data_IF_993634489340
#
_entry.id   IF_993634489340
#
_cell.length_a   1.000
_cell.length_b   1.000
_cell.length_c   1.000
_cell.angle_alpha   90.00
_cell.angle_beta   90.00
_cell.angle_gamma   90.00
#
_symmetry.space_group_name_H-M   'P 1'
#
loop_
_entity.id
_entity.type
_entity.pdbx_description
1 polymer ?
#
# COMPACT_ATOMS: atom_id res chain seq x y z
N UNK A 1 -31.84 20.46 37.86
CA UNK A 1 -32.25 19.58 37.00
C UNK A 1 -31.39 19.89 35.97
N UNK A 2 -30.05 18.98 36.19
CA UNK A 2 -29.94 17.99 35.54
C UNK A 2 -29.89 18.12 33.71
N UNK A 3 -28.88 18.16 33.32
CA UNK A 3 -27.84 17.34 33.02
C UNK A 3 -28.52 16.64 31.40
N UNK A 4 -27.33 17.16 30.32
CA UNK A 4 -27.32 16.47 28.78
C UNK A 4 -25.92 16.87 28.41
N UNK A 5 -24.69 16.31 28.74
CA UNK A 5 -23.95 15.87 28.66
C UNK A 5 -23.71 15.07 26.91
N UNK A 6 -23.55 16.11 25.85
CA UNK A 6 -23.56 15.28 24.67
C UNK A 6 -22.44 14.46 24.38
N UNK A 7 -22.82 12.90 24.35
CA UNK A 7 -21.99 11.91 24.25
C UNK A 7 -20.61 12.22 23.14
N UNK A 8 -19.68 12.00 22.74
CA UNK A 8 -19.43 11.74 21.28
C UNK A 8 -19.67 10.35 20.75
N UNK A 9 -20.42 10.57 19.43
CA UNK A 9 -20.64 9.42 18.45
C UNK A 9 -19.29 8.51 18.46
N UNK A 10 -19.75 7.33 18.59
CA UNK A 10 -18.45 6.35 18.55
C UNK A 10 -18.38 6.27 16.62
N UNK A 11 -18.06 6.71 16.74
CA UNK A 11 -17.55 6.64 14.78
C UNK A 11 -16.86 4.74 14.46
N UNK A 12 -17.71 4.31 13.97
CA UNK A 12 -17.28 2.80 13.96
C UNK A 12 -15.80 3.34 12.81
N UNK A 13 -14.87 2.38 13.41
CA UNK A 13 -13.62 2.45 12.32
C UNK A 13 -13.80 2.27 10.60
N UNK A 14 -14.12 3.31 10.04
CA UNK A 14 -14.08 3.01 8.68
C UNK A 14 -12.90 1.97 7.97
N UNK A 15 -13.39 1.07 7.42
CA UNK A 15 -12.58 0.07 6.69
C UNK A 15 -11.78 0.78 6.46
N UNK A 16 -10.34 0.87 7.28
CA UNK A 16 -9.34 1.00 6.44
C UNK A 16 -9.42 0.03 5.36
N UNK A 17 -9.21 0.36 4.37
CA UNK A 17 -8.39 -0.86 3.07
C UNK A 17 -9.30 -1.49 1.92
N UNK A 18 -10.48 -1.04 1.87
CA UNK A 18 -11.31 -1.30 0.48
C UNK A 18 -11.08 -0.73 -1.01
N UNK A 19 -10.38 -1.15 -1.25
CA UNK A 19 -10.41 -0.23 -2.77
C UNK A 19 -11.85 -1.49 -3.86
N UNK A 20 -12.58 -0.73 -4.09
CA UNK A 20 -13.28 -0.53 -4.82
C UNK A 20 -12.65 -1.47 -6.31
N UNK A 21 -13.28 -2.26 -7.24
CA UNK A 21 -12.80 -2.94 -8.17
C UNK A 21 -13.02 -1.47 -9.22
N UNK A 22 -13.79 -0.43 -9.75
CA UNK A 22 -13.41 0.47 -10.36
C UNK A 22 -12.32 1.38 -9.65
N UNK A 23 -11.87 1.50 -8.51
CA UNK A 23 -10.66 1.94 -7.83
C UNK A 23 -9.17 1.64 -8.50
N UNK A 24 -9.45 0.05 -7.96
CA UNK A 24 -8.53 -0.62 -8.57
C UNK A 24 -7.92 -0.68 -9.49
N UNK A 25 -8.52 0.24 -10.24
CA UNK A 25 -7.61 -0.09 -12.21
C UNK A 25 -6.83 1.86 -11.76
N UNK A 26 -7.46 2.75 -11.05
CA UNK A 26 -7.68 3.83 -10.86
C UNK A 26 -6.01 3.92 -9.99
N UNK A 27 -6.01 2.84 -8.75
CA UNK A 27 -4.93 3.02 -7.68
C UNK A 27 -3.60 2.41 -8.50
N UNK A 28 -3.85 1.28 -9.01
CA UNK A 28 -2.83 0.28 -9.46
C UNK A 28 -2.64 -0.07 -11.18
N UNK A 29 -3.13 0.34 -11.80
CA UNK A 29 -2.83 0.24 -13.22
C UNK A 29 -2.66 1.40 -14.13
N UNK A 30 -2.41 2.85 -13.20
CA UNK A 30 -1.77 4.01 -13.92
C UNK A 30 -0.59 3.62 -14.32
N UNK A 31 -0.31 4.49 -15.06
CA UNK A 31 1.55 4.41 -15.36
C UNK A 31 2.32 5.26 -14.90
N UNK A 32 3.35 4.29 -15.07
CA UNK A 32 4.29 4.79 -13.42
C UNK A 32 5.72 4.66 -13.82
N UNK A 33 6.12 5.76 -14.27
CA UNK A 33 7.87 6.63 -15.03
C UNK A 33 9.03 6.41 -13.70
N UNK A 34 9.08 5.44 -13.71
CA UNK A 34 10.58 5.22 -12.50
C UNK A 34 11.61 5.49 -13.56
N UNK A 35 12.25 6.80 -12.71
CA UNK A 35 13.40 7.22 -12.69
C UNK A 35 14.76 7.02 -12.10
N UNK A 36 14.30 6.57 -11.00
CA UNK A 36 15.44 6.00 -10.33
C UNK A 36 15.30 4.52 -9.51
N UNK A 37 15.35 3.47 -10.19
CA UNK A 37 14.91 2.10 -9.96
C UNK A 37 16.14 1.35 -9.16
N UNK A 38 15.75 0.90 -8.15
CA UNK A 38 16.33 -0.16 -7.29
C UNK A 38 15.45 -1.68 -7.89
N UNK A 39 16.23 -2.49 -7.64
CA UNK A 39 16.07 -3.93 -8.33
C UNK A 39 15.58 -4.47 -6.78
N UNK A 40 14.74 -5.05 -6.95
CA UNK A 40 14.00 -6.13 -5.82
C UNK A 40 13.07 -7.24 -6.50
N UNK A 41 13.63 -8.44 -6.02
CA UNK A 41 13.09 -9.58 -6.08
C UNK A 41 11.98 -9.87 -5.98
N UNK A 42 11.18 -11.18 -6.51
CA UNK A 42 9.78 -11.67 -6.03
C UNK A 42 9.46 -12.35 -6.62
N UNK A 43 8.50 -13.66 -5.82
CA UNK A 43 8.52 -15.08 -6.54
C UNK A 43 7.97 -15.11 -8.26
N UNK A 44 8.54 -15.46 -8.52
CA UNK A 44 8.14 -16.29 -9.73
C UNK A 44 7.11 -16.31 -10.12
N UNK A 45 6.15 -16.89 -9.49
CA UNK A 45 4.41 -17.28 -9.31
C UNK A 45 3.74 -16.02 -9.54
N UNK A 46 4.48 -15.06 -8.84
CA UNK A 46 3.82 -13.45 -8.38
C UNK A 46 4.00 -12.68 -9.40
N UNK A 47 5.16 -12.57 -10.55
CA UNK A 47 5.62 -12.22 -11.01
C UNK A 47 4.57 -12.55 -12.91
N UNK A 48 4.56 -13.73 -12.73
CA UNK A 48 3.84 -14.15 -13.88
C UNK A 48 2.47 -14.09 -13.91
N UNK A 49 2.09 -13.73 -12.69
CA UNK A 49 0.54 -12.96 -12.35
C UNK A 49 0.52 -11.62 -13.04
N UNK A 50 1.67 -11.34 -12.59
CA UNK A 50 1.36 -9.56 -12.60
C UNK A 50 1.59 -9.69 -13.90
N UNK A 51 2.68 -10.26 -14.91
CA UNK A 51 3.19 -9.68 -16.14
C UNK A 51 1.68 -10.30 -17.16
N UNK A 52 1.09 -11.27 -17.04
CA UNK A 52 -0.28 -11.55 -17.62
C UNK A 52 -1.48 -10.70 -17.60
N UNK A 53 -1.25 -10.15 -16.36
CA UNK A 53 -2.37 -8.50 -15.91
C UNK A 53 -2.05 -7.43 -16.95
N UNK A 54 -0.60 -7.10 -16.72
CA UNK A 54 -0.01 -5.93 -17.61
C UNK A 54 0.07 -6.23 -19.20
N UNK A 55 0.12 -7.19 -19.36
CA UNK A 55 -0.33 -7.60 -20.92
C UNK A 55 -1.54 -7.38 -21.25
N UNK A 56 -2.65 -7.91 -20.43
CA UNK A 56 -4.16 -7.72 -20.70
C UNK A 56 -4.58 -6.17 -21.37
N UNK A 57 -3.84 -4.98 -20.18
CA UNK A 57 -4.43 -4.03 -20.01
C UNK A 57 -3.62 -3.35 -21.52
N UNK A 58 -4.28 -3.01 -22.51
CA UNK A 58 -3.96 -3.00 -23.82
C UNK A 58 -3.44 -0.94 -24.33
N UNK A 59 -3.89 -0.14 -23.20
CA UNK A 59 -4.50 1.08 -23.59
C UNK A 59 -3.68 1.85 -22.22
N UNK A 60 -2.79 1.06 -21.38
CA UNK A 60 -1.84 1.47 -20.55
C UNK A 60 -0.56 1.24 -20.74
N UNK A 61 0.46 2.46 -20.56
CA UNK A 61 1.50 1.64 -20.79
C UNK A 61 2.14 1.65 -19.48
N UNK A 62 1.98 0.31 -18.53
CA UNK A 62 2.32 0.26 -17.92
C UNK A 62 3.35 -1.12 -17.92
N UNK A 63 4.27 -1.19 -17.01
CA UNK A 63 5.54 -2.57 -16.99
C UNK A 63 4.90 -3.13 -15.47
N UNK A 64 5.50 -4.39 -15.39
CA UNK A 64 5.50 -4.87 -14.41
C UNK A 64 5.75 -4.68 -13.23
N UNK A 65 7.24 -3.93 -13.62
CA UNK A 65 7.86 -2.92 -12.60
C UNK A 65 6.78 -1.88 -12.06
N UNK A 66 6.31 -1.41 -13.19
CA UNK A 66 5.30 0.06 -12.48
C UNK A 66 4.28 -0.37 -12.18
N UNK A 67 3.52 -1.61 -12.45
CA UNK A 67 2.43 -2.38 -11.07
C UNK A 67 3.01 -2.43 -9.54
N UNK A 68 4.13 -3.14 -9.93
CA UNK A 68 4.77 -3.65 -8.00
C UNK A 68 4.93 -2.57 -7.75
N UNK A 69 5.18 -1.32 -8.07
CA UNK A 69 5.45 0.29 -7.37
C UNK A 69 4.48 0.63 -7.21
N UNK A 70 3.30 0.75 -7.81
CA UNK A 70 1.95 1.36 -7.46
C UNK A 70 1.20 0.58 -6.33
N UNK A 71 1.76 -0.65 -6.12
CA UNK A 71 1.17 -1.78 -5.13
C UNK A 71 1.84 -1.58 -3.93
N UNK A 72 3.26 -1.62 -3.78
CA UNK A 72 3.89 -0.89 -2.76
C UNK A 72 4.04 0.62 -2.65
N UNK A 73 4.08 1.57 -3.48
CA UNK A 73 3.42 2.95 -2.93
C UNK A 73 2.21 2.69 -1.93
N UNK A 74 1.21 1.88 -2.43
CA UNK A 74 -0.35 2.43 -1.84
C UNK A 74 -0.15 1.34 -0.52
N UNK A 75 0.83 0.65 -0.37
CA UNK A 75 1.29 -0.53 0.50
C UNK A 75 1.69 0.30 2.11
N UNK A 76 2.17 1.56 1.27
CA UNK A 76 3.57 1.83 2.36
C UNK A 76 2.31 3.20 3.02
N UNK A 77 1.51 4.03 2.16
CA UNK A 77 0.67 4.70 2.35
C UNK A 77 -0.34 4.54 3.03
N UNK A 78 -1.13 3.48 2.97
CA UNK A 78 -2.14 2.82 3.64
C UNK A 78 -1.70 2.19 5.30
N UNK A 79 -0.38 1.78 5.27
CA UNK A 79 0.34 1.10 6.54
C UNK A 79 1.18 2.09 7.74
N UNK A 80 1.47 2.96 6.53
CA UNK A 80 2.14 4.27 7.23
C UNK A 80 2.82 3.80 8.99
N UNK A 81 1.29 4.70 9.53
CA UNK A 81 1.30 4.08 11.02
C UNK A 81 1.99 3.04 11.47
N UNK A 82 1.37 1.70 11.18
CA UNK A 82 2.07 0.56 11.32
C UNK A 82 3.40 0.43 11.26
N UNK A 83 4.07 0.34 9.61
CA UNK A 83 5.74 0.75 9.19
C UNK A 83 6.09 1.63 10.42
N UNK A 84 5.49 2.98 10.77
CA UNK A 84 6.40 3.99 11.80
C UNK A 84 6.77 2.97 13.04
N UNK A 85 5.56 2.22 13.55
CA UNK A 85 5.72 1.77 14.87
C UNK A 85 6.59 0.94 15.32
N UNK A 86 6.49 -0.39 13.84
CA UNK A 86 7.99 -1.34 13.95
C UNK A 86 8.86 -0.81 13.61
N UNK A 87 9.42 0.59 12.90
CA UNK A 87 10.22 0.95 12.95
C UNK A 87 11.23 1.49 14.01
N UNK A 88 10.11 2.18 14.83
CA UNK A 88 10.71 3.26 16.42
C UNK A 88 10.75 2.02 17.61
N UNK A 89 9.86 0.60 17.31
CA UNK A 89 10.27 -0.50 18.15
C UNK A 89 11.27 -1.16 18.03
N UNK A 90 12.32 -1.15 16.61
CA UNK A 90 13.37 -1.71 16.27
C UNK A 90 14.84 -1.42 16.27
N UNK A 91 14.46 0.37 16.08
CA UNK A 91 15.60 1.00 16.29
C UNK A 91 15.74 1.51 17.41
N UNK A 92 14.79 2.28 18.55
CA UNK A 92 15.09 2.01 20.13
C UNK A 92 15.43 0.73 19.95
N UNK A 93 15.52 0.00 20.26
CA UNK A 93 15.75 -1.74 20.32
C UNK A 93 17.39 -1.69 19.98
N UNK A 94 18.13 -1.00 20.46
CA UNK A 94 19.96 -0.99 19.43
C UNK A 94 20.03 -2.74 19.55
N UNK A 95 20.69 -2.59 18.15
CA UNK A 95 20.64 -4.17 17.38
C UNK A 95 22.30 -4.88 18.17
N UNK A 96 22.76 -4.38 19.35
CA UNK A 96 23.63 -4.37 20.05
C UNK A 96 23.18 -4.13 21.50
N UNK A 97 23.46 -5.19 22.70
CA UNK A 97 23.12 -5.07 23.88
C UNK A 97 24.83 -5.13 24.29
N UNK A 98 25.46 -4.89 24.82
CA UNK A 98 26.79 -4.37 25.38
C UNK A 98 26.97 -5.60 26.64
#
# INVERSE_FOLDING_TARGET
TISEEAKPGEEEPAKRGQVGAADYEGVFLTRNELCNRQGLYIDKDNYEILQTLVRSVRNRRLSVSGLVDNIVKHHIELYEDEINRIYEENIRNPIKKN
#
